data_IF_607979443686
#
_entry.id   IF_607979443686
#
_cell.length_a   1.000
_cell.length_b   1.000
_cell.length_c   1.000
_cell.angle_alpha   90.00
_cell.angle_beta   90.00
_cell.angle_gamma   90.00
#
_symmetry.space_group_name_H-M   'P 1'
#
loop_
_entity.id
_entity.type
_entity.pdbx_description
1 polymer ?
#
# COMPACT_ATOMS: atom_id res chain seq x y z
N UNK A 1 -6.39 16.83 64.30
CA UNK A 1 -6.98 16.24 63.07
C UNK A 1 -6.75 17.46 62.19
N UNK A 2 -5.56 17.36 61.20
CA UNK A 2 -4.90 18.19 60.49
C UNK A 2 -3.72 17.61 59.32
N UNK A 3 -3.01 16.54 59.37
CA UNK A 3 -1.94 16.20 58.94
C UNK A 3 -2.49 15.06 58.14
N UNK A 4 -3.30 14.06 58.49
CA UNK A 4 -3.60 13.16 57.62
C UNK A 4 -4.62 13.44 56.53
N UNK A 5 -5.51 14.67 56.76
CA UNK A 5 -6.81 15.05 55.70
C UNK A 5 -6.07 15.60 54.31
N UNK A 6 -4.35 16.32 55.05
CA UNK A 6 -3.79 16.76 53.59
C UNK A 6 -2.85 16.08 53.51
N UNK A 7 -2.67 14.81 53.52
CA UNK A 7 -2.28 13.97 52.72
C UNK A 7 -3.20 13.19 52.16
N UNK A 8 -4.12 12.78 52.11
CA UNK A 8 -5.48 12.58 51.47
C UNK A 8 -5.43 13.59 50.03
N UNK A 9 -5.46 14.78 49.99
CA UNK A 9 -5.62 15.70 49.57
C UNK A 9 -4.60 15.80 48.72
N UNK A 10 -3.48 15.25 48.85
CA UNK A 10 -2.25 15.45 47.86
C UNK A 10 -2.12 14.10 47.01
N UNK A 11 -2.41 13.10 47.89
CA UNK A 11 -2.86 11.68 46.74
C UNK A 11 -3.72 11.93 45.73
N UNK A 12 -4.83 12.86 46.13
CA UNK A 12 -6.30 12.77 45.27
C UNK A 12 -5.38 13.49 43.28
N UNK A 13 -4.84 14.25 43.80
CA UNK A 13 -4.44 15.42 42.85
C UNK A 13 -3.33 14.64 41.91
N UNK A 14 -2.85 13.85 42.09
CA UNK A 14 -1.89 12.71 41.30
C UNK A 14 -2.55 11.68 40.89
N UNK A 15 -3.29 11.73 40.81
CA UNK A 15 -4.36 10.66 40.15
C UNK A 15 -4.88 11.14 38.92
N UNK A 16 -4.85 12.25 39.08
CA UNK A 16 -5.58 13.18 37.98
C UNK A 16 -4.57 13.83 37.15
N UNK A 17 -3.01 13.48 37.33
CA UNK A 17 -2.51 13.85 36.07
C UNK A 17 -1.89 12.94 35.56
N UNK A 18 -2.63 11.54 35.81
CA UNK A 18 -2.38 10.30 34.40
C UNK A 18 -3.24 10.46 33.35
N UNK A 19 -3.18 11.32 32.59
CA UNK A 19 -3.03 11.79 31.53
C UNK A 19 -2.53 11.31 30.26
N UNK A 20 -2.64 9.42 30.28
CA UNK A 20 -2.70 8.99 28.73
C UNK A 20 -2.93 10.23 28.03
N UNK A 21 -2.25 10.51 27.51
CA UNK A 21 -1.72 11.35 26.27
C UNK A 21 -2.58 10.49 25.34
N UNK A 22 -3.99 9.94 24.56
CA UNK A 22 -4.39 9.53 24.00
C UNK A 22 -3.87 9.59 22.78
N UNK A 23 -2.90 8.79 22.10
CA UNK A 23 -2.03 8.90 21.07
C UNK A 23 -3.36 9.81 20.03
N UNK A 24 -3.35 11.24 19.38
CA UNK A 24 -3.60 11.33 18.30
C UNK A 24 -4.17 10.77 17.20
N UNK A 25 -5.42 10.35 17.01
CA UNK A 25 -5.67 9.12 16.30
C UNK A 25 -5.02 9.78 14.84
N UNK A 26 -3.96 9.26 14.08
CA UNK A 26 -3.16 10.06 12.85
C UNK A 26 -4.52 9.62 11.51
N UNK A 27 -5.07 10.37 11.55
CA UNK A 27 -5.76 10.69 10.05
C UNK A 27 -5.49 11.17 8.80
N UNK A 28 -6.44 10.61 7.87
CA UNK A 28 -5.37 10.76 6.68
C UNK A 28 -6.75 12.20 6.40
N UNK A 29 -5.86 13.31 6.07
CA UNK A 29 -6.86 14.34 5.60
C UNK A 29 -7.59 14.45 3.42
N UNK A 30 -7.37 13.45 2.98
CA UNK A 30 -7.76 13.22 1.90
C UNK A 30 -7.49 12.17 1.36
N UNK A 31 -8.78 11.70 0.39
CA UNK A 31 -9.23 9.98 0.13
C UNK A 31 -8.92 10.43 -1.53
N UNK A 32 -8.19 9.58 -2.63
CA UNK A 32 -7.87 10.55 -3.47
C UNK A 32 -8.86 9.20 -4.28
N UNK A 33 -9.28 8.43 -3.91
CA UNK A 33 -9.62 7.01 -4.80
C UNK A 33 -10.89 7.33 -4.66
N UNK A 34 -11.79 8.04 -3.25
CA UNK A 34 -13.06 7.06 -3.27
C UNK A 34 -14.11 7.36 -4.07
N UNK A 35 -13.61 7.64 -5.85
CA UNK A 35 -14.71 7.00 -6.29
C UNK A 35 -14.07 5.54 -7.17
N UNK A 36 -13.11 5.15 -7.13
CA UNK A 36 -13.25 3.72 -7.20
C UNK A 36 -13.97 2.76 -5.96
N UNK A 37 -14.70 3.13 -5.30
CA UNK A 37 -15.29 2.60 -4.51
C UNK A 37 -15.09 1.44 -3.60
N UNK A 38 -15.28 0.47 -2.68
CA UNK A 38 -15.21 -0.68 -1.79
C UNK A 38 -14.92 -1.58 -2.51
N UNK A 39 -13.52 -2.02 -2.55
CA UNK A 39 -13.06 -3.45 -2.91
C UNK A 39 -12.63 -4.58 -2.11
N UNK A 40 -12.39 -4.36 -1.42
CA UNK A 40 -12.25 -4.62 -0.25
C UNK A 40 -12.85 -4.20 1.22
N UNK A 41 -13.54 -5.88 1.66
CA UNK A 41 -14.76 -5.42 3.01
C UNK A 41 -14.12 -6.31 3.90
N UNK A 42 -13.04 -5.92 4.73
CA UNK A 42 -12.85 -6.22 5.81
C UNK A 42 -13.35 -5.95 7.27
N UNK A 43 -14.82 -5.80 7.30
CA UNK A 43 -15.39 -4.64 8.36
C UNK A 43 -14.64 -4.95 9.78
N UNK A 44 -13.89 -5.45 10.19
CA UNK A 44 -12.85 -5.51 11.66
C UNK A 44 -11.57 -4.28 11.24
N UNK A 45 -11.98 -3.32 9.99
CA UNK A 45 -10.60 -2.56 9.47
C UNK A 45 -11.20 -0.94 9.57
N UNK A 46 -10.62 0.05 9.35
CA UNK A 46 -10.76 1.38 8.50
C UNK A 46 -11.16 1.08 7.03
N UNK A 47 -12.04 0.36 6.74
CA UNK A 47 -12.53 0.42 4.74
C UNK A 47 -11.72 1.17 3.84
N UNK A 48 -12.41 2.40 4.35
CA UNK A 48 -11.38 3.83 3.56
C UNK A 48 -10.18 3.83 3.44
N UNK A 49 -9.50 3.54 4.71
CA UNK A 49 -7.79 3.59 4.80
C UNK A 49 -7.24 2.15 3.64
N UNK A 50 -8.18 1.19 4.19
CA UNK A 50 -7.30 -0.21 3.18
C UNK A 50 -7.83 -0.03 1.68
N UNK A 51 -8.67 0.74 1.54
CA UNK A 51 -9.07 0.92 -0.16
C UNK A 51 -8.21 1.95 -0.94
N UNK A 52 -7.58 2.74 -0.25
CA UNK A 52 -7.19 4.22 -0.09
C UNK A 52 -5.45 3.46 -0.37
N UNK A 53 -4.99 2.61 0.90
CA UNK A 53 -3.63 1.99 0.97
C UNK A 53 -3.46 1.21 -0.63
N UNK A 54 -4.57 0.43 -0.88
CA UNK A 54 -4.46 -0.62 -2.11
C UNK A 54 -4.31 0.15 -3.21
N UNK A 55 -5.45 1.36 -3.69
CA UNK A 55 -5.36 2.11 -4.65
C UNK A 55 -4.09 3.24 -4.83
N UNK A 56 -3.14 3.61 -4.06
CA UNK A 56 -2.58 4.56 -3.40
C UNK A 56 -0.76 3.24 -4.48
N UNK A 57 -1.14 2.04 -3.79
CA UNK A 57 -0.22 1.26 -3.92
C UNK A 57 -0.30 0.78 -5.86
N UNK A 58 -1.34 0.97 -5.77
CA UNK A 58 -1.36 0.25 -7.49
C UNK A 58 -1.27 1.47 -8.41
N UNK A 59 -1.38 2.54 -8.12
CA UNK A 59 -1.37 4.18 -9.01
C UNK A 59 0.48 3.94 -8.74
N UNK A 60 1.01 4.18 -7.90
CA UNK A 60 2.70 4.30 -7.42
C UNK A 60 3.31 3.09 -8.53
N UNK A 61 3.18 1.68 -8.57
CA UNK A 61 3.42 0.89 -9.10
C UNK A 61 2.94 1.30 -10.83
N UNK A 62 1.85 1.52 -11.05
CA UNK A 62 1.62 1.83 -12.51
C UNK A 62 2.52 2.96 -13.41
N UNK A 63 2.66 4.16 -12.18
CA UNK A 63 3.68 5.21 -12.67
C UNK A 63 5.13 4.32 -13.11
N UNK A 64 5.14 3.58 -11.75
CA UNK A 64 7.13 3.12 -12.43
C UNK A 64 7.05 2.31 -13.00
N UNK A 65 6.38 0.90 -13.02
CA UNK A 65 6.25 0.20 -13.80
C UNK A 65 5.29 -0.11 -15.34
N UNK A 66 4.14 0.58 -15.09
CA UNK A 66 3.32 0.22 -16.27
C UNK A 66 3.57 0.64 -17.63
N UNK A 67 4.26 1.61 -17.84
CA UNK A 67 4.47 1.83 -18.99
C UNK A 67 5.71 1.11 -19.49
N UNK A 68 5.63 1.11 -21.14
CA UNK A 68 6.74 0.19 -22.05
C UNK A 68 7.00 1.14 -22.66
N UNK A 69 8.56 1.81 -22.53
CA UNK A 69 9.13 2.84 -23.20
C UNK A 69 7.58 4.45 -23.14
N UNK A 70 8.47 5.34 -24.05
CA UNK A 70 7.82 6.90 -23.82
C UNK A 70 6.51 6.91 -24.05
N UNK A 71 5.66 5.62 -25.04
CA UNK A 71 4.76 5.86 -25.61
C UNK A 71 3.83 4.49 -25.42
N UNK A 72 3.82 3.62 -24.30
CA UNK A 72 3.18 2.43 -24.05
C UNK A 72 2.21 2.86 -23.07
N UNK A 73 0.69 2.88 -23.29
CA UNK A 73 -0.04 2.82 -22.36
C UNK A 73 0.26 2.39 -21.15
N UNK A 74 -0.02 3.27 -20.01
CA UNK A 74 0.16 2.18 -18.62
C UNK A 74 -0.85 0.76 -18.58
N UNK A 75 -0.32 -0.09 -17.77
CA UNK A 75 -0.96 -1.14 -18.12
C UNK A 75 -0.37 -1.99 -16.26
N UNK A 76 -1.59 -2.29 -15.59
CA UNK A 76 -1.42 -2.91 -14.23
C UNK A 76 -0.56 -3.76 -14.53
N UNK A 77 -1.22 -4.60 -15.10
CA UNK A 77 -0.53 -6.31 -15.21
C UNK A 77 1.13 -6.37 -15.04
N UNK A 78 1.25 -5.14 -16.02
CA UNK A 78 2.70 -5.04 -16.19
C UNK A 78 3.38 -4.49 -14.93
N UNK A 79 2.98 -3.41 -14.48
CA UNK A 79 2.95 -3.13 -13.12
C UNK A 79 3.09 -4.05 -11.93
N UNK A 80 2.18 -5.06 -11.79
CA UNK A 80 2.18 -6.24 -10.85
C UNK A 80 3.30 -6.83 -10.90
N UNK A 81 3.88 -7.30 -12.51
CA UNK A 81 4.35 -8.34 -12.83
C UNK A 81 6.21 -8.02 -12.13
N UNK A 82 6.37 -6.52 -12.59
CA UNK A 82 7.47 -5.79 -12.28
C UNK A 82 7.75 -5.64 -11.25
N UNK A 83 7.01 -4.84 -10.57
CA UNK A 83 7.01 -4.83 -9.04
C UNK A 83 7.21 -6.42 -8.07
N UNK A 84 6.33 -7.49 -8.03
CA UNK A 84 6.35 -8.28 -7.13
C UNK A 84 8.31 -8.91 -7.63
N UNK A 85 8.43 -9.07 -8.96
CA UNK A 85 9.34 -9.79 -9.64
C UNK A 85 10.86 -8.78 -8.86
N UNK A 86 10.79 -7.50 -8.67
CA UNK A 86 11.58 -6.77 -8.41
C UNK A 86 11.53 -6.60 -6.23
N UNK A 87 11.06 -6.64 -5.73
CA UNK A 87 10.51 -7.12 -4.43
C UNK A 87 11.33 -8.16 -4.14
N UNK A 88 10.45 -9.30 -4.86
CA UNK A 88 10.96 -10.92 -4.05
C UNK A 88 12.85 -11.23 -4.56
N UNK A 89 13.44 -10.28 -5.54
CA UNK A 89 14.55 -10.67 -5.79
C UNK A 89 15.35 -9.17 -5.25
N UNK A 90 14.93 -8.18 -4.06
CA UNK A 90 15.26 -7.17 -3.56
C UNK A 90 15.85 -6.38 -3.97
N UNK A 91 15.37 -5.95 -5.34
CA UNK A 91 15.89 -4.74 -6.32
C UNK A 91 14.91 -3.71 -6.02
N UNK A 92 13.96 -3.58 -4.99
CA UNK A 92 13.18 -2.25 -4.90
C UNK A 92 13.73 -1.08 -4.34
N UNK A 93 13.69 0.22 -5.09
CA UNK A 93 14.39 1.44 -4.75
C UNK A 93 12.99 1.81 -4.47
N UNK A 94 12.47 1.90 -3.33
CA UNK A 94 10.99 2.45 -2.93
C UNK A 94 10.88 3.69 -3.04
N UNK A 95 11.75 4.40 -2.46
CA UNK A 95 11.71 6.00 -2.60
C UNK A 95 11.83 6.52 -3.74
N UNK A 96 11.87 6.05 -4.38
CA UNK A 96 11.89 6.21 -6.35
C UNK A 96 10.42 5.84 -7.04
N UNK A 97 9.90 4.66 -6.07
CA UNK A 97 8.35 4.75 -6.46
C UNK A 97 6.99 5.54 -5.28
N UNK A 98 7.32 5.80 -4.77
CA UNK A 98 6.21 5.81 -3.57
C UNK A 98 6.38 7.53 -3.85
N UNK A 99 4.82 8.01 -4.06
CA UNK A 99 3.92 9.37 -3.87
C UNK A 99 4.00 9.62 -2.62
N UNK A 100 4.32 11.03 -2.64
CA UNK A 100 3.37 12.23 -1.64
C UNK A 100 2.32 11.43 -0.85
N UNK A 101 1.16 10.93 -1.48
CA UNK A 101 0.26 10.76 -1.33
C UNK A 101 0.18 9.03 -0.60
N UNK A 102 0.71 8.57 -0.97
CA UNK A 102 1.78 7.01 -0.26
C UNK A 102 2.08 7.29 1.23
N UNK A 103 3.16 8.12 1.07
CA UNK A 103 3.47 8.24 2.16
C UNK A 103 2.61 8.93 3.73
N UNK A 104 1.77 9.93 3.08
CA UNK A 104 0.43 10.15 4.15
C UNK A 104 0.00 9.01 4.30
N UNK A 105 -0.41 8.20 3.29
CA UNK A 105 -1.50 7.06 3.46
C UNK A 105 -0.43 6.10 4.43
N UNK A 106 0.93 5.54 4.65
CA UNK A 106 1.64 5.30 5.09
C UNK A 106 1.45 5.72 6.86
N UNK A 107 1.57 6.94 7.42
CA UNK A 107 1.46 7.43 8.23
C UNK A 107 0.30 7.54 8.86
N UNK A 108 -0.75 6.69 8.72
CA UNK A 108 -1.88 6.88 9.07
C UNK A 108 -1.87 4.97 9.39
N UNK A 109 -1.92 4.47 7.88
CA UNK A 109 -1.37 3.28 8.68
C UNK A 109 -0.53 2.35 9.92
N UNK A 110 0.53 3.20 9.85
CA UNK A 110 1.85 3.04 11.31
C UNK A 110 0.76 3.12 12.31
N UNK A 111 -0.23 3.92 12.74
CA UNK A 111 -0.65 4.16 13.99
C UNK A 111 -1.72 2.81 14.24
N UNK A 112 -2.13 2.03 13.38
CA UNK A 112 -3.15 0.86 13.07
C UNK A 112 -2.05 -0.30 13.54
N UNK A 113 -1.90 -0.06 15.12
CA UNK A 113 -1.23 -1.36 15.47
C UNK A 113 -1.59 -2.56 15.40
N UNK A 114 -2.68 -3.17 14.92
CA UNK A 114 -3.28 -4.64 14.65
C UNK A 114 -2.51 -4.91 13.50
N UNK A 115 -2.24 -4.22 12.50
CA UNK A 115 -2.07 -4.45 11.28
C UNK A 115 -0.25 -4.80 10.91
N UNK A 116 0.52 -4.68 12.13
CA UNK A 116 1.95 -4.42 12.15
C UNK A 116 2.05 -5.32 13.48
N UNK A 117 3.54 -5.95 12.94
CA UNK A 117 4.02 -6.81 14.15
C UNK A 117 5.52 -6.65 13.84
N UNK A 118 6.11 -5.55 14.22
CA UNK A 118 7.52 -4.98 14.46
C UNK A 118 8.56 -5.43 15.15
N UNK A 119 8.07 -6.91 15.68
CA UNK A 119 9.18 -7.44 16.65
C UNK A 119 9.39 -8.41 15.79
N UNK A 120 8.60 -8.82 14.52
CA UNK A 120 8.93 -10.14 13.63
C UNK A 120 10.19 -9.07 12.44
N UNK A 121 11.41 -10.54 12.67
CA UNK A 121 12.46 -10.22 12.17
C UNK A 121 12.07 -10.25 10.52
N UNK A 122 11.18 -11.32 10.20
CA UNK A 122 10.78 -11.69 9.10
C UNK A 122 9.99 -10.61 8.21
N UNK A 123 9.23 -10.49 8.67
CA UNK A 123 7.54 -9.30 8.22
C UNK A 123 7.77 -8.40 8.86
N UNK A 124 6.77 -7.16 9.04
CA UNK A 124 6.19 -6.21 9.30
C UNK A 124 4.87 -6.09 9.67
N UNK A 125 4.18 -7.13 8.43
CA UNK A 125 2.54 -7.15 8.74
C UNK A 125 2.48 -8.37 9.77
N UNK A 126 1.18 -8.24 10.44
CA UNK A 126 1.20 -8.75 11.57
C UNK A 126 -0.34 -10.04 10.87
N UNK A 127 0.53 -10.87 10.71
CA UNK A 127 -0.28 -12.60 9.92
C UNK A 127 -1.25 -13.16 10.98
N UNK A 128 -1.22 -12.39 12.02
CA UNK A 128 -2.64 -13.03 12.85
C UNK A 128 -3.64 -11.81 13.06
N UNK A 129 -3.65 -11.15 12.41
CA UNK A 129 -4.68 -9.70 12.06
C UNK A 129 -5.59 -10.14 11.76
N UNK A 130 -6.85 -9.25 12.41
CA UNK A 130 -8.02 -9.32 11.49
C UNK A 130 -7.99 -9.18 9.92
N UNK A 131 -7.70 -8.55 9.58
CA UNK A 131 -7.02 -8.00 8.06
C UNK A 131 -6.71 -9.21 6.95
N UNK A 132 -5.58 -9.89 7.68
CA UNK A 132 -5.61 -11.03 7.46
C UNK A 132 -5.99 -11.97 7.32
N UNK A 133 -6.75 -12.63 8.13
CA UNK A 133 -7.88 -12.85 8.24
C UNK A 133 -8.99 -12.90 7.07
N UNK A 134 -9.31 -11.86 7.04
CA UNK A 134 -9.92 -11.42 5.87
C UNK A 134 -9.55 -11.50 4.52
N UNK A 135 -8.34 -10.79 4.17
CA UNK A 135 -7.70 -11.52 2.98
C UNK A 135 -7.96 -12.70 2.72
N UNK A 136 -7.10 -13.34 3.68
CA UNK A 136 -6.71 -15.10 3.33
C UNK A 136 -7.83 -15.56 2.75
N UNK A 137 -9.48 -15.44 3.52
CA UNK A 137 -10.74 -15.63 3.79
C UNK A 137 -11.52 -15.43 2.18
N UNK A 138 -11.13 -13.98 1.48
CA UNK A 138 -11.91 -13.73 0.23
C UNK A 138 -10.73 -13.71 -0.88
N UNK A 139 -9.50 -14.39 -0.80
CA UNK A 139 -8.67 -15.02 -1.90
C UNK A 139 -9.56 -15.44 -3.01
N UNK A 140 -10.06 -15.17 -4.34
CA UNK A 140 -10.62 -15.59 -5.21
C UNK A 140 -9.70 -16.71 -5.89
N UNK A 141 -8.35 -16.72 -5.86
CA UNK A 141 -7.06 -17.99 -6.48
C UNK A 141 -7.54 -18.55 -5.39
N UNK A 142 -8.17 -19.99 -5.92
CA UNK A 142 -8.77 -21.50 -4.52
C UNK A 142 -6.70 -21.49 -4.36
N UNK A 143 -6.26 -22.10 -5.31
CA UNK A 143 -4.79 -22.75 -4.85
C UNK A 143 -4.02 -21.49 -4.12
N UNK A 144 -3.79 -20.11 -4.41
CA UNK A 144 -3.27 -19.25 -3.24
C UNK A 144 -3.83 -19.38 -2.27
N UNK A 145 -5.25 -19.26 -2.04
CA UNK A 145 -6.08 -19.15 -1.34
C UNK A 145 -5.47 -20.67 -0.07
N UNK A 146 -5.90 -21.75 -0.48
CA UNK A 146 -5.55 -22.99 0.13
C UNK A 146 -3.68 -23.11 0.71
N UNK A 147 -2.80 -22.64 -0.21
CA UNK A 147 -1.29 -22.22 0.58
C UNK A 147 -1.62 -21.19 1.56
N UNK A 148 -1.82 -19.86 1.71
CA UNK A 148 -1.94 -19.19 2.35
C UNK A 148 -2.54 -19.24 3.74
N UNK A 149 -3.55 -19.88 3.59
CA UNK A 149 -4.24 -20.40 4.82
C UNK A 149 -3.92 -21.42 5.55
N UNK A 150 -2.94 -22.66 4.79
CA UNK A 150 -2.28 -23.36 5.36
C UNK A 150 -1.16 -23.15 6.26
N UNK A 151 -0.49 -21.79 5.67
CA UNK A 151 0.73 -21.33 6.06
C UNK A 151 0.24 -20.53 7.62
N UNK A 152 -0.80 -19.85 7.49
CA UNK A 152 -1.10 -18.68 8.58
C UNK A 152 -1.37 -19.99 9.27
N UNK A 153 -2.58 -21.18 9.43
CA UNK A 153 -2.96 -22.10 10.18
C UNK A 153 -2.05 -22.41 11.34
N UNK A 154 -0.34 -23.19 10.30
CA UNK A 154 0.34 -23.91 11.33
C UNK A 154 1.55 -22.95 11.49
N UNK A 155 1.12 -21.49 11.37
CA UNK A 155 1.78 -20.44 11.92
C UNK A 155 3.30 -20.52 11.59
N UNK A 156 3.68 -20.86 10.22
CA UNK A 156 4.57 -20.84 9.39
C UNK A 156 4.70 -19.31 7.93
N UNK A 157 3.75 -18.98 8.01
CA UNK A 157 3.58 -17.89 7.03
C UNK A 157 5.24 -17.15 7.44
N UNK A 158 5.47 -16.86 5.51
CA UNK A 158 6.34 -15.50 5.43
C UNK A 158 6.48 -15.49 4.36
N UNK A 159 7.64 -14.31 3.70
CA UNK A 159 7.09 -13.79 2.52
C UNK A 159 8.16 -15.01 1.48
N UNK A 160 8.76 -15.27 2.33
CA UNK A 160 10.21 -17.03 1.72
C UNK A 160 9.17 -18.11 1.19
N UNK A 161 8.39 -18.34 1.94
CA UNK A 161 7.56 -19.40 1.86
C UNK A 161 6.36 -19.22 0.48
N UNK A 162 5.07 -18.16 0.69
CA UNK A 162 4.36 -17.60 -0.58
C UNK A 162 4.91 -16.95 -1.48
N UNK A 163 5.87 -16.27 -1.19
CA UNK A 163 6.61 -15.81 -2.30
C UNK A 163 6.62 -16.49 -3.88
N UNK A 164 6.91 -17.80 -3.93
CA UNK A 164 7.41 -18.49 -5.26
C UNK A 164 5.97 -18.69 -5.73
N UNK A 165 4.49 -18.89 -4.78
CA UNK A 165 3.38 -19.12 -5.93
C UNK A 165 2.91 -17.99 -6.16
N UNK A 166 3.15 -16.92 -5.05
CA UNK A 166 2.42 -15.58 -6.03
C UNK A 166 3.68 -15.23 -7.32
N UNK A 167 4.92 -15.16 -6.95
CA UNK A 167 5.66 -14.39 -8.33
C UNK A 167 5.35 -15.65 -9.80
N UNK A 168 4.77 -16.89 -9.15
CA UNK A 168 4.39 -17.55 -10.29
C UNK A 168 3.05 -17.48 -11.04
N UNK A 169 1.83 -17.05 -10.59
CA UNK A 169 0.45 -16.62 -10.50
C UNK A 169 0.38 -14.85 -10.24
N UNK A 170 1.43 -14.11 -10.44
CA UNK A 170 1.36 -12.46 -10.86
C UNK A 170 0.32 -11.93 -11.43
N UNK A 171 0.02 -12.92 -12.44
CA UNK A 171 -1.54 -12.77 -13.01
C UNK A 171 -2.85 -12.46 -11.93
N UNK A 172 -2.76 -13.66 -11.19
CA UNK A 172 -3.88 -13.49 -10.28
C UNK A 172 -4.07 -12.10 -9.43
N UNK A 173 -2.75 -11.50 -8.86
CA UNK A 173 -3.08 -10.57 -8.46
C UNK A 173 -4.30 -9.41 -8.81
N UNK A 174 -3.72 -9.21 -9.98
CA UNK A 174 -4.40 -7.97 -11.05
C UNK A 174 -6.18 -8.36 -10.59
N UNK A 175 -6.53 -9.70 -10.78
CA UNK A 175 -7.79 -10.12 -10.42
C UNK A 175 -8.64 -10.32 -9.20
N UNK A 176 -8.01 -10.59 -8.69
CA UNK A 176 -8.29 -10.88 -7.18
C UNK A 176 -7.73 -9.54 -6.07
N UNK A 177 -8.50 -8.96 -5.86
CA UNK A 177 -7.90 -7.53 -5.00
C UNK A 177 -7.63 -7.94 -3.67
N UNK A 178 -7.83 -8.74 -2.85
CA UNK A 178 -7.48 -9.42 -1.64
C UNK A 178 -6.45 -9.91 -1.70
N UNK A 179 -5.48 -10.75 -2.99
CA UNK A 179 -4.22 -11.12 -3.17
C UNK A 179 -3.86 -9.52 -3.17
N UNK A 180 -3.68 -8.63 -4.37
CA UNK A 180 -3.78 -7.70 -4.27
C UNK A 180 -3.40 -6.37 -2.78
N UNK A 181 -4.13 -6.62 -2.04
CA UNK A 181 -4.06 -6.00 -0.83
C UNK A 181 -2.76 -6.42 0.23
N UNK A 182 -2.74 -8.27 -0.21
CA UNK A 182 -1.70 -9.23 0.43
C UNK A 182 -0.60 -8.12 -0.15
N UNK A 183 -0.44 -8.07 -1.29
CA UNK A 183 0.96 -7.51 -2.01
C UNK A 183 0.94 -6.12 -1.34
N UNK A 184 0.39 -5.23 -1.44
CA UNK A 184 0.61 -3.80 -1.19
C UNK A 184 1.02 -3.79 0.37
N UNK A 185 0.06 -4.71 1.42
CA UNK A 185 0.55 -4.99 2.84
C UNK A 185 2.12 -5.33 2.88
N UNK A 186 2.12 -6.28 2.56
CA UNK A 186 3.48 -7.04 2.76
C UNK A 186 4.91 -6.74 2.16
N UNK A 187 4.59 -6.58 0.91
CA UNK A 187 5.99 -6.26 -0.20
C UNK A 187 6.30 -4.48 -0.65
N UNK A 188 4.54 -3.68 0.31
CA UNK A 188 5.30 -2.60 -0.01
C UNK A 188 5.28 -1.71 1.27
N UNK A 189 4.01 -1.40 1.88
CA UNK A 189 3.87 -0.67 3.06
C UNK A 189 4.61 -1.34 4.07
N UNK A 190 4.79 -2.63 4.28
CA UNK A 190 5.60 -3.10 5.21
C UNK A 190 7.41 -2.82 5.03
N UNK A 191 7.55 -2.81 3.71
CA UNK A 191 8.97 -2.37 3.34
C UNK A 191 9.20 -1.07 4.08
N UNK A 192 8.26 -0.24 3.65
CA UNK A 192 8.93 1.14 3.92
C UNK A 192 8.59 1.97 5.16
N UNK A 193 8.65 0.72 6.30
CA UNK A 193 9.06 1.11 7.68
C UNK A 193 10.59 1.04 7.79
N UNK A 194 11.31 0.63 6.64
CA UNK A 194 12.99 0.34 6.37
C UNK A 194 13.47 1.35 5.67
N UNK A 195 12.80 2.41 5.05
CA UNK A 195 12.62 3.28 3.97
C UNK A 195 12.71 4.95 4.89
N UNK A 196 14.08 5.87 4.15
CA UNK A 196 13.51 7.20 4.56
C UNK A 196 12.98 7.71 3.72
N UNK A 197 11.72 8.74 3.96
CA UNK A 197 10.69 8.84 2.90
C UNK A 197 10.92 10.51 3.06
N UNK A 198 11.62 11.31 4.01
CA UNK A 198 11.88 12.44 4.35
C UNK A 198 11.49 13.02 2.57
N UNK A 199 12.79 12.51 1.52
CA UNK A 199 12.87 12.78 0.26
C UNK A 199 12.01 12.29 -0.50
N UNK A 200 10.39 12.19 -0.20
CA UNK A 200 9.09 11.74 -0.91
C UNK A 200 8.24 13.23 -0.96
N UNK A 201 9.37 14.21 -0.56
CA UNK A 201 8.23 15.66 -0.58
C UNK A 201 7.94 15.99 -2.55
N UNK A 202 7.30 16.34 -1.92
CA UNK A 202 6.38 17.02 -3.48
C UNK A 202 7.25 17.35 -4.58
N UNK A 203 7.49 16.34 -5.38
CA UNK A 203 8.50 16.79 -6.78
C UNK A 203 7.17 17.32 -7.60
N UNK A 204 7.79 18.71 -7.86
CA UNK A 204 6.88 19.75 -8.52
C UNK A 204 6.38 18.87 -10.02
N UNK A 205 5.02 18.99 -10.09
CA UNK A 205 4.94 18.92 -11.23
C UNK A 205 5.52 19.08 -12.56
N UNK A 206 5.90 18.80 -13.22
CA UNK A 206 6.82 19.00 -14.63
C UNK A 206 5.99 20.68 -14.97
N UNK A 207 6.48 21.92 -14.88
CA UNK A 207 5.80 22.81 -15.31
C UNK A 207 5.28 22.71 -16.76
N UNK A 208 3.99 22.89 -17.26
CA UNK A 208 3.16 22.11 -18.07
C UNK A 208 3.92 24.09 -19.03
N UNK A 209 4.74 23.94 -19.71
CA UNK A 209 5.16 24.84 -21.07
C UNK A 209 3.78 24.76 -22.13
N UNK A 210 3.19 25.78 -21.27
CA UNK A 210 1.78 25.81 -22.65
C UNK A 210 2.10 26.70 -23.87
N UNK A 211 3.62 27.07 -23.84
CA UNK A 211 4.08 27.56 -25.21
C UNK A 211 4.85 26.63 -26.23
N UNK A 212 4.62 25.43 -25.70
CA UNK A 212 4.82 24.21 -26.51
C UNK A 212 3.97 23.81 -27.32
N UNK A 213 3.67 24.00 -28.65
CA UNK A 213 3.16 23.43 -29.88
C UNK A 213 3.06 21.60 -29.40
N UNK A 214 1.89 21.25 -29.75
CA UNK A 214 2.22 19.38 -29.77
C UNK A 214 2.89 19.05 -30.91
N UNK A 215 3.70 18.08 -31.16
CA UNK A 215 3.93 17.68 -32.55
C UNK A 215 2.77 17.56 -33.29
N UNK A 216 2.94 18.31 -34.44
CA UNK A 216 2.07 17.68 -35.83
C UNK A 216 2.53 16.50 -36.28
N UNK A 217 1.14 15.52 -36.14
CA UNK A 217 1.23 14.49 -36.68
C UNK A 217 0.98 14.71 -38.35
N UNK A 218 1.92 13.48 -38.44
CA UNK A 218 2.16 13.59 -40.19
C UNK A 218 1.04 13.75 -40.75
N UNK A 219 0.84 14.60 -41.73
CA UNK A 219 -0.38 14.04 -42.32
C UNK A 219 0.15 13.83 -43.50
N UNK A 220 -0.96 12.48 -43.38
CA UNK A 220 -0.92 11.61 -44.74
C UNK A 220 -1.81 12.41 -45.69
N UNK A 221 -1.13 12.65 -46.57
CA UNK A 221 -1.09 12.96 -47.84
C UNK A 221 -1.90 11.96 -48.94
N UNK A 222 -3.16 12.42 -49.12
CA UNK A 222 -4.51 11.09 -49.57
C UNK A 222 -4.16 11.27 -50.93
N UNK A 223 -3.69 11.73 -51.65
CA UNK A 223 -3.02 12.01 -53.36
C UNK A 223 -2.11 11.46 -53.76
N UNK A 224 -1.71 10.05 -53.46
CA UNK A 224 -1.06 9.26 -54.07
C UNK A 224 -1.48 7.96 -55.43
N UNK A 225 -1.62 8.09 -56.04
CA UNK A 225 -2.23 6.53 -56.84
C UNK A 225 -3.63 6.70 -57.54
N UNK A 226 -3.61 7.00 -58.88
CA UNK A 226 -4.40 6.32 -59.67
C UNK A 226 -3.92 6.67 -60.95
N UNK A 227 -2.67 5.87 -61.71
CA UNK A 227 -2.30 5.80 -63.08
C UNK A 227 -3.22 4.14 -63.58
N UNK A 228 -3.59 3.99 -64.74
CA UNK A 228 -3.96 3.01 -65.52
C UNK A 228 -4.32 3.21 -66.46
#
# INVERSE_FOLDING_TARGET
MNLKFKLFAFLLVFTLFSCKKEAEEKTLDEYKYTEKGIVLNCDKFDLKLLNEALFSFENDILEAYGKNGQTGAPNLTRAYSQFIRNAMYGRMNYADIVSPHTAKVFEVLKSKQELWDLNNANTKLNYNSSVMACIANNMIDRSLKTTLNALLETNSMSPKLFGPALQSNYGAAIRDKYLSAYVALEFYYGKLFDVDLSQVAEKPEPKVDFNKIPPQTPQNNPHAGHNH
#
